data_IF_759131748411
#
_entry.id   IF_759131748411
#
_cell.length_a   1.000
_cell.length_b   1.000
_cell.length_c   1.000
_cell.angle_alpha   90.00
_cell.angle_beta   90.00
_cell.angle_gamma   90.00
#
_symmetry.space_group_name_H-M   'P 1'
#
loop_
_entity.id
_entity.type
_entity.pdbx_description
1 polymer ?
#
# COMPACT_ATOMS: atom_id res chain seq x y z
N UNK A 1 -3.27 -7.20 -8.65
CA UNK A 1 -3.08 -6.53 -9.79
C UNK A 1 -1.61 -6.62 -9.84
N UNK A 2 -1.03 -6.33 -11.12
CA UNK A 2 0.67 -6.67 -11.79
C UNK A 2 0.84 -5.74 -12.42
N UNK A 3 0.52 -4.51 -12.07
CA UNK A 3 0.86 -2.90 -12.67
C UNK A 3 1.35 -2.51 -11.67
N UNK A 4 2.36 -2.43 -11.14
CA UNK A 4 3.17 -1.51 -9.80
C UNK A 4 3.66 -0.25 -10.98
N UNK A 5 3.86 -0.29 -11.87
CA UNK A 5 4.81 0.39 -12.83
C UNK A 5 4.50 1.80 -13.24
N UNK A 6 3.12 1.53 -13.62
CA UNK A 6 2.13 2.52 -14.09
C UNK A 6 1.27 3.55 -12.61
N UNK A 7 1.23 4.86 -13.28
CA UNK A 7 1.16 5.97 -11.47
C UNK A 7 -0.71 5.52 -11.59
N UNK A 8 -1.69 5.71 -11.01
CA UNK A 8 -2.90 5.99 -10.97
C UNK A 8 -3.64 7.34 -10.92
N UNK A 9 -2.51 8.99 -10.62
CA UNK A 9 -2.78 9.99 -10.81
C UNK A 9 -1.42 10.83 -11.02
N UNK A 10 -1.65 11.90 -12.33
CA UNK A 10 -1.00 12.74 -12.35
C UNK A 10 -1.47 14.03 -12.33
N UNK A 11 -0.57 15.01 -11.70
CA UNK A 11 -0.85 16.31 -11.54
C UNK A 11 -2.17 16.63 -11.11
N UNK A 12 -2.46 15.25 -9.67
CA UNK A 12 -3.97 15.97 -9.55
C UNK A 12 -4.94 15.56 -10.08
N UNK A 13 -4.95 14.48 -11.00
CA UNK A 13 -5.72 14.15 -12.27
C UNK A 13 -5.79 13.12 -12.02
N UNK A 14 -7.00 12.62 -11.48
CA UNK A 14 -6.82 10.27 -11.81
C UNK A 14 -7.12 9.90 -12.73
N UNK A 15 -6.09 9.34 -13.28
CA UNK A 15 -6.06 7.96 -14.75
C UNK A 15 -6.82 6.62 -14.65
N UNK A 16 -7.20 6.32 -12.87
CA UNK A 16 -7.55 5.33 -12.36
C UNK A 16 -8.42 5.66 -11.36
N UNK A 17 -9.34 4.70 -10.44
CA UNK A 17 -9.92 4.61 -9.17
C UNK A 17 -8.35 4.17 -8.27
N UNK A 18 -8.40 4.32 -6.78
CA UNK A 18 -7.96 3.69 -6.30
C UNK A 18 -7.78 2.13 -6.10
N UNK A 19 -6.61 1.51 -5.54
CA UNK A 19 -6.73 0.03 -6.19
C UNK A 19 -6.42 -0.82 -7.75
N UNK A 20 -6.96 0.35 -8.68
CA UNK A 20 -7.05 0.43 -9.97
C UNK A 20 -8.60 -0.30 -10.35
N UNK A 21 -8.17 -1.81 -9.70
CA UNK A 21 -9.02 -2.98 -9.85
C UNK A 21 -10.32 -3.32 -8.94
N UNK A 22 -11.29 -3.50 -9.30
CA UNK A 22 -12.48 -4.16 -8.11
C UNK A 22 -12.07 -5.18 -7.75
N UNK A 23 -11.85 -5.85 -6.56
CA UNK A 23 -11.57 -6.87 -5.61
C UNK A 23 -11.74 -7.94 -6.45
N UNK A 24 -10.29 -8.96 -6.08
CA UNK A 24 -10.35 -10.32 -6.93
C UNK A 24 -10.85 -11.43 -5.83
N UNK A 25 -9.98 -12.73 -6.38
CA UNK A 25 -9.86 -13.75 -4.81
C UNK A 25 -8.29 -12.99 -4.14
N UNK A 26 -8.87 -13.76 -3.07
CA UNK A 26 -7.45 -13.53 -1.79
C UNK A 26 -6.51 -14.45 -2.27
N UNK A 27 -5.85 -13.96 -2.34
CA UNK A 27 -4.14 -14.04 -2.85
C UNK A 27 -3.25 -14.66 -1.75
N UNK A 28 -3.55 -13.98 -0.52
CA UNK A 28 -3.25 -14.64 0.39
C UNK A 28 -3.47 -14.57 2.41
N UNK A 29 -3.24 -14.92 3.05
CA UNK A 29 -3.76 -15.10 4.41
C UNK A 29 -2.49 -14.86 5.31
N UNK A 30 -2.61 -13.50 6.14
CA UNK A 30 -1.39 -13.11 7.36
C UNK A 30 -2.25 -13.18 8.38
N UNK A 31 -1.32 -13.60 9.35
CA UNK A 31 -1.73 -13.40 10.84
C UNK A 31 -1.58 -11.76 11.70
N UNK A 32 -2.23 -11.58 12.34
CA UNK A 32 -1.69 -10.44 13.46
C UNK A 32 -0.57 -11.04 13.72
N UNK A 33 0.43 -9.48 13.98
CA UNK A 33 1.55 -9.63 14.54
C UNK A 33 2.90 -10.60 12.98
N UNK A 34 2.29 -10.88 11.90
CA UNK A 34 3.12 -11.48 10.88
C UNK A 34 3.75 -10.31 10.31
N UNK A 35 4.88 -10.56 9.52
CA UNK A 35 5.90 -9.26 8.86
C UNK A 35 5.12 -9.58 7.47
N UNK A 36 4.94 -9.04 6.36
CA UNK A 36 4.71 -8.94 5.43
C UNK A 36 5.98 -7.94 4.51
N UNK A 37 6.15 -8.81 3.40
CA UNK A 37 7.25 -8.07 2.59
C UNK A 37 6.69 -8.10 1.62
N UNK A 38 7.13 -6.42 0.90
CA UNK A 38 6.21 -6.25 -0.33
C UNK A 38 7.98 -5.75 -0.97
N UNK A 39 8.03 -6.20 -2.26
CA UNK A 39 9.68 -6.78 -3.13
C UNK A 39 9.22 -5.22 -4.25
N UNK A 40 9.61 -4.38 -4.33
CA UNK A 40 9.57 -3.38 -5.67
C UNK A 40 10.55 -3.57 -6.75
N UNK A 41 10.07 -3.70 -7.81
CA UNK A 41 10.67 -2.96 -8.92
C UNK A 41 11.22 -2.15 -9.03
N UNK A 42 12.63 -1.98 -9.23
CA UNK A 42 13.32 -0.55 -9.40
C UNK A 42 13.54 0.00 -11.12
N UNK A 43 12.30 -0.70 -11.71
CA UNK A 43 13.07 -0.32 -13.22
C UNK A 43 13.36 1.69 -13.35
N UNK A 44 12.20 2.50 -12.86
CA UNK A 44 12.58 3.94 -13.14
C UNK A 44 12.23 4.57 -11.41
N UNK A 45 13.02 4.84 -10.96
CA UNK A 45 12.83 4.81 -9.61
C UNK A 45 12.27 6.59 -9.04
N UNK A 46 12.69 7.44 -9.86
CA UNK A 46 12.53 8.45 -9.94
C UNK A 46 13.15 9.43 -8.31
N UNK A 47 14.36 9.35 -8.06
CA UNK A 47 14.74 9.79 -7.12
C UNK A 47 14.61 9.01 -5.71
N UNK A 48 13.41 8.28 -6.23
CA UNK A 48 13.04 7.56 -4.87
C UNK A 48 11.52 8.50 -4.47
N UNK A 49 11.12 9.09 -3.19
CA UNK A 49 10.09 9.64 -2.69
C UNK A 49 9.30 8.68 -1.77
N UNK A 50 7.62 9.03 -1.09
CA UNK A 50 7.50 8.47 0.03
C UNK A 50 6.69 7.37 -0.47
N UNK A 51 6.92 6.38 0.20
CA UNK A 51 5.96 4.79 0.01
C UNK A 51 5.53 4.57 1.61
N UNK A 52 4.29 4.11 1.44
CA UNK A 52 3.32 3.62 2.67
C UNK A 52 3.28 1.80 2.31
N UNK A 53 3.07 1.32 3.20
CA UNK A 53 2.09 -0.13 3.13
C UNK A 53 1.11 0.02 3.90
N UNK A 54 -0.19 0.18 3.52
CA UNK A 54 -1.54 0.27 4.74
C UNK A 54 -2.59 -0.66 4.69
N UNK A 55 -3.07 -1.21 4.96
CA UNK A 55 -4.63 -1.86 5.64
C UNK A 55 -5.62 -1.55 5.11
N UNK A 56 -6.94 -1.38 4.37
CA UNK A 56 -8.00 -1.30 4.35
C UNK A 56 -8.88 -2.48 4.44
N UNK A 57 -9.71 -2.24 5.30
CA UNK A 57 -11.03 -3.44 6.08
C UNK A 57 -12.22 -2.74 5.21
N UNK A 58 -12.21 -2.01 4.51
CA UNK A 58 -13.50 -1.91 3.51
C UNK A 58 -13.00 -1.33 2.32
N UNK A 59 -12.21 -1.16 1.95
CA UNK A 59 -12.07 -0.29 0.76
C UNK A 59 -11.90 1.40 1.04
N UNK A 60 -11.86 1.94 1.37
CA UNK A 60 -12.19 3.41 1.31
C UNK A 60 -10.79 4.06 2.29
N UNK A 61 -11.15 3.43 3.74
CA UNK A 61 -10.18 4.03 4.83
C UNK A 61 -8.83 2.96 4.87
N UNK A 62 -7.77 3.31 4.13
CA UNK A 62 -6.36 2.95 4.38
C UNK A 62 -6.01 3.28 5.54
N UNK A 63 -5.16 2.47 6.51
CA UNK A 63 -4.53 2.70 7.54
C UNK A 63 -2.77 2.60 7.58
N UNK A 64 -2.00 3.25 7.43
CA UNK A 64 -0.74 3.26 7.24
C UNK A 64 0.01 2.43 8.13
N UNK A 65 0.47 1.20 8.13
CA UNK A 65 0.81 0.56 9.14
C UNK A 65 2.71 0.17 8.66
N UNK A 66 2.77 0.53 7.62
CA UNK A 66 4.58 1.71 7.30
C UNK A 66 4.56 2.64 6.39
N UNK A 67 5.55 3.29 6.81
CA UNK A 67 5.68 4.73 5.76
C UNK A 67 7.54 4.51 6.06
N UNK A 68 8.10 4.71 4.69
CA UNK A 68 9.50 5.25 3.72
C UNK A 68 9.35 6.47 3.83
N UNK A 69 10.33 7.49 3.81
CA UNK A 69 9.95 9.14 3.50
C UNK A 69 11.62 9.08 2.83
N UNK A 70 11.70 10.07 1.97
CA UNK A 70 12.14 9.96 0.52
C UNK A 70 13.03 9.06 0.07
N UNK A 71 13.55 7.68 0.29
CA UNK A 71 14.40 6.84 0.30
C UNK A 71 13.30 5.62 -0.61
N UNK A 72 11.85 5.99 -0.92
CA UNK A 72 11.40 4.72 -1.21
C UNK A 72 12.06 4.51 -2.74
N UNK A 73 11.97 3.22 -2.99
CA UNK A 73 12.50 2.69 -4.52
C UNK A 73 14.10 3.08 -5.23
N UNK A 74 14.98 3.56 -4.22
CA UNK A 74 16.49 3.73 -4.10
C UNK A 74 17.26 2.83 -2.98
N UNK A 75 16.95 2.23 -1.70
CA UNK A 75 17.49 1.95 -0.81
C UNK A 75 17.13 0.33 -0.98
N UNK A 76 17.52 -0.28 0.21
CA UNK A 76 17.17 -1.89 0.52
C UNK A 76 15.93 -1.57 1.04
N UNK A 77 15.56 -0.67 2.03
CA UNK A 77 14.11 -0.71 3.05
C UNK A 77 13.39 -0.66 1.81
N UNK A 78 13.58 0.32 0.89
CA UNK A 78 12.10 1.48 -0.04
C UNK A 78 12.06 0.24 -1.27
N UNK A 79 13.23 -1.14 -1.53
CA UNK A 79 12.89 -1.83 -2.46
C UNK A 79 12.42 -3.21 -1.52
N UNK A 80 12.91 -3.40 -0.52
CA UNK A 80 12.21 -4.51 0.58
C UNK A 80 11.51 -3.98 1.39
N UNK A 81 9.96 -3.89 1.20
CA UNK A 81 9.12 -3.11 2.43
C UNK A 81 8.71 -3.92 3.19
N UNK A 82 9.22 -4.06 4.43
CA UNK A 82 8.41 -4.94 5.71
C UNK A 82 7.90 -3.76 6.54
N UNK A 83 6.42 -4.51 6.51
CA UNK A 83 5.61 -4.03 7.38
C UNK A 83 4.86 -4.98 8.25
N UNK A 84 4.71 -5.01 9.59
CA UNK A 84 4.24 -5.50 10.34
C UNK A 84 2.30 -5.47 10.48
N UNK A 85 1.91 -6.67 10.46
CA UNK A 85 0.21 -6.94 10.37
C UNK A 85 -0.68 -6.39 11.78
N UNK A 86 -0.89 -5.58 12.20
CA UNK A 86 -1.22 -4.87 13.77
C UNK A 86 -1.57 -6.05 14.81
N UNK A 87 -1.11 -6.58 15.80
CA UNK A 87 -1.48 -7.12 16.49
C UNK A 87 -2.93 -6.86 17.05
N UNK A 88 -3.38 -6.01 16.84
CA UNK A 88 -4.89 -5.96 17.16
C UNK A 88 -5.75 -5.88 15.99
N UNK A 89 -5.60 -6.48 14.76
CA UNK A 89 -6.08 -6.71 13.90
C UNK A 89 -6.98 -7.62 13.67
N UNK A 90 -8.66 -7.28 13.19
CA UNK A 90 -9.23 -8.32 13.24
C UNK A 90 -9.75 -9.53 12.22
N UNK A 91 -10.09 -10.97 12.70
CA UNK A 91 -10.26 -11.74 11.74
C UNK A 91 -11.45 -11.40 10.87
N UNK A 92 -10.74 -11.38 9.76
CA UNK A 92 -11.57 -10.26 7.97
C UNK A 92 -11.55 -11.63 6.82
N UNK A 93 -12.07 -12.16 6.04
CA UNK A 93 -11.83 -13.12 4.71
C UNK A 93 -11.14 -12.32 4.05
N UNK A 94 -11.85 -10.80 3.95
CA UNK A 94 -11.46 -10.02 2.61
C UNK A 94 -10.93 -8.95 3.41
N UNK A 95 -9.97 -7.70 3.54
CA UNK A 95 -8.64 -7.34 4.03
C UNK A 95 -8.23 -6.16 2.50
N UNK A 96 -7.58 -5.87 2.20
CA UNK A 96 -6.69 -4.95 1.55
C UNK A 96 -5.62 -4.41 1.94
N UNK A 97 -4.68 -5.28 1.58
CA UNK A 97 -3.32 -4.56 1.73
C UNK A 97 -2.56 -3.81 0.64
N UNK A 98 -2.36 -2.44 1.33
CA UNK A 98 -1.67 -1.86 -0.05
C UNK A 98 -0.70 -1.23 -0.47
N UNK A 99 0.04 -1.06 -1.23
CA UNK A 99 1.50 0.08 -1.41
C UNK A 99 0.75 1.30 -2.00
N UNK A 100 1.67 2.00 -1.86
CA UNK A 100 1.39 3.64 -2.25
C UNK A 100 2.73 3.90 -2.25
N UNK A 101 2.95 5.08 -3.44
CA UNK A 101 4.59 5.60 -3.93
C UNK A 101 3.98 7.27 -4.32
N UNK A 102 4.71 8.21 -3.74
CA UNK A 102 4.74 9.10 -4.73
C UNK A 102 6.44 9.90 -4.75
N UNK A 103 6.71 9.81 -5.93
CA UNK A 103 7.80 10.02 -6.27
C UNK A 103 8.38 11.32 -6.18
N UNK A 104 9.70 11.28 -6.30
CA UNK A 104 10.29 12.89 -5.77
C UNK A 104 10.77 13.59 -7.30
N UNK A 105 10.90 13.01 -8.29
CA UNK A 105 11.38 13.61 -9.41
C UNK A 105 10.60 13.15 -10.58
N UNK A 106 9.81 14.28 -11.71
CA UNK A 106 9.56 13.58 -12.77
C UNK A 106 8.34 14.62 -12.73
N UNK A 107 6.97 14.01 -13.03
CA UNK A 107 5.39 14.38 -12.92
C UNK A 107 5.84 14.14 -11.84
N UNK A 108 4.43 14.88 -11.48
CA UNK A 108 3.63 14.92 -9.71
C UNK A 108 2.71 13.91 -9.74
N UNK A 109 3.24 12.39 -9.47
CA UNK A 109 2.51 11.11 -9.92
C UNK A 109 2.36 10.84 -8.17
N UNK A 110 0.87 10.04 -8.24
CA UNK A 110 1.07 9.30 -7.20
C UNK A 110 0.45 7.40 -7.67
N UNK A 111 1.32 6.95 -7.15
CA UNK A 111 1.17 4.84 -7.17
C UNK A 111 0.27 4.70 -6.52
N UNK A 112 -0.09 3.87 -6.98
CA UNK A 112 -1.10 2.42 -5.98
C UNK A 112 -0.97 1.20 -6.54
N UNK A 113 -1.21 -0.08 -5.42
CA UNK A 113 -1.04 -1.20 -5.86
C UNK A 113 -1.67 -1.89 -4.76
N UNK A 114 -2.75 -2.44 -5.06
CA UNK A 114 -4.00 -3.51 -4.01
C UNK A 114 -3.61 -4.98 -4.12
N UNK A 115 -3.89 -5.39 -3.01
CA UNK A 115 -3.78 -7.06 -2.85
C UNK A 115 -4.53 -7.80 -1.71
N UNK A 116 -5.26 -8.64 -2.37
CA UNK A 116 -6.72 -8.99 -1.52
C UNK A 116 -6.37 -9.82 -0.78
N UNK A 117 -5.94 -10.06 0.42
CA UNK A 117 -5.80 -10.49 1.67
C UNK A 117 -7.30 -11.22 3.09
N UNK A 118 -6.56 -11.97 2.82
CA UNK A 118 -7.28 -12.48 4.49
C UNK A 118 -6.49 -12.22 5.73
N UNK A 119 -7.21 -11.65 6.68
CA UNK A 119 -6.53 -11.71 8.04
C UNK A 119 -7.35 -12.59 9.21
N UNK A 120 -6.05 -13.39 9.69
CA UNK A 120 -6.09 -14.16 10.78
C UNK A 120 -5.80 -13.78 12.06
N UNK A 121 -6.85 -12.76 12.50
CA UNK A 121 -6.57 -12.06 13.72
C UNK A 121 -7.49 -12.01 15.09
N UNK A 122 -7.70 -10.96 15.87
CA UNK A 122 -8.52 -11.17 17.05
C UNK A 122 -9.99 -11.19 16.74
N UNK A 123 -10.88 -11.60 17.36
CA UNK A 123 -12.52 -11.20 17.75
C UNK A 123 -12.46 -10.03 18.14
N UNK A 124 -13.36 -8.64 17.57
CA UNK A 124 -13.81 -7.55 17.80
C UNK A 124 -12.12 -6.53 17.85
N UNK A 125 -11.28 -7.30 16.87
CA UNK A 125 -10.14 -6.32 16.42
C UNK A 125 -10.22 -4.99 16.22
N UNK A 126 -9.13 -4.55 15.54
CA UNK A 126 -9.84 -2.82 14.66
C UNK A 126 -7.85 -2.68 14.66
N UNK A 127 -7.84 -1.81 13.16
CA UNK A 127 -6.71 -1.45 13.25
C UNK A 127 -6.95 0.33 13.14
N UNK A 128 -5.70 0.71 14.13
CA UNK A 128 -5.70 2.27 14.23
C UNK A 128 -4.45 2.84 13.47
N UNK A 129 -4.19 3.99 13.15
CA UNK A 129 -3.01 4.74 12.91
C UNK A 129 -3.56 5.62 11.67
N UNK A 130 -2.84 6.75 11.21
CA UNK A 130 -3.17 7.25 10.12
C UNK A 130 -3.23 6.65 9.18
N UNK A 131 -3.79 7.83 8.42
CA UNK A 131 -4.90 7.56 7.39
C UNK A 131 -3.41 7.53 6.29
N UNK A 132 -2.99 6.64 5.14
CA UNK A 132 -2.26 7.24 4.24
C UNK A 132 -2.17 8.81 3.22
N UNK A 133 -1.13 9.16 2.80
CA UNK A 133 -0.95 10.11 2.59
C UNK A 133 -1.90 10.27 1.05
N UNK A 134 -2.94 10.71 0.64
CA UNK A 134 -2.88 11.33 -0.89
C UNK A 134 -2.66 12.41 -1.14
N UNK A 135 -1.45 12.35 -2.06
CA UNK A 135 -0.95 13.73 -2.46
C UNK A 135 -0.80 13.14 -4.40
N UNK A 136 -1.28 14.53 -5.17
CA UNK A 136 -1.16 14.27 -6.74
C UNK A 136 -2.65 12.98 -7.16
N UNK A 137 -3.46 13.08 -6.47
CA UNK A 137 -4.45 12.28 -6.55
C UNK A 137 -5.92 13.27 -5.76
N UNK A 138 -7.32 13.11 -6.80
CA UNK A 138 -7.73 14.15 -6.83
C UNK A 138 -8.91 13.93 -5.16
#
# INVERSE_FOLDING_TARGET
>A
DYDSASPIASFGVASMPLCRYPKGQTVSTFKAGETVTLKMNNGAPHKGGHCEVSISLNDKDFVSIRTILTKCMVDADGLNLKAVIPQSAPTLAKATLAWTWINAEGNREFYMNCIDISIEGVAGGSIVGPFIVLANYP
#
